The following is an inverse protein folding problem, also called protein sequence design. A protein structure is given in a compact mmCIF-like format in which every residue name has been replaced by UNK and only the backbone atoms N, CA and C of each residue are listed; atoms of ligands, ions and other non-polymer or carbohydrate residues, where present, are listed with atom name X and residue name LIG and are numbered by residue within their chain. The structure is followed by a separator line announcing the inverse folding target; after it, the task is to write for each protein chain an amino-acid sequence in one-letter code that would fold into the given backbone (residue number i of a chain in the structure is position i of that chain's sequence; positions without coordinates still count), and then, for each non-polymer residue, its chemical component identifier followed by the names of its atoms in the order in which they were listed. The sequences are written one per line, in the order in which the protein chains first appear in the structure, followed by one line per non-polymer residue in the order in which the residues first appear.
data_IF_240693472300
#
_entry.id   IF_240693472300
#
_cell.length_a   1.000
_cell.length_b   1.000
_cell.length_c   1.000
_cell.angle_alpha   90.00
_cell.angle_beta   90.00
_cell.angle_gamma   90.00
#
_symmetry.space_group_name_H-M   'P 1'
#
loop_
_entity.id
_entity.type
_entity.pdbx_description
1 polymer ?
#
# COMPACT_ATOMS: atom_id res chain seq x y z
N UNK A 1 0.61 -6.24 -10.94
CA UNK A 1 0.68 -7.35 -11.77
C UNK A 1 -0.58 -8.54 -11.37
N UNK A 2 -1.82 -8.36 -11.57
CA UNK A 2 -3.15 -8.26 -10.79
C UNK A 2 -3.97 -9.35 -11.43
N UNK A 3 -3.74 -8.94 -12.42
CA UNK A 3 -5.09 -9.27 -13.41
C UNK A 3 -4.95 -10.79 -14.51
N UNK A 4 -3.90 -11.35 -14.27
CA UNK A 4 -3.49 -12.18 -14.98
C UNK A 4 -3.30 -13.34 -14.20
N UNK A 5 -3.16 -13.13 -13.15
CA UNK A 5 -2.70 -13.98 -12.09
C UNK A 5 -4.55 -14.82 -11.35
N UNK A 6 -4.89 -13.54 -11.35
CA UNK A 6 -7.01 -13.91 -10.97
C UNK A 6 -7.26 -14.45 -11.83
N UNK A 7 -7.37 -14.99 -13.14
CA UNK A 7 -7.38 -15.24 -14.19
C UNK A 7 -7.19 -17.04 -14.57
N UNK A 8 -5.83 -16.90 -14.39
CA UNK A 8 -5.08 -18.27 -14.23
C UNK A 8 -5.69 -18.88 -13.05
N UNK A 9 -6.09 -18.75 -12.13
CA UNK A 9 -6.49 -19.65 -11.20
C UNK A 9 -8.32 -19.82 -11.08
N UNK A 10 -8.79 -18.70 -11.65
CA UNK A 10 -10.00 -19.27 -12.26
C UNK A 10 -10.26 -20.31 -13.32
N UNK A 11 -9.61 -20.43 -14.32
CA UNK A 11 -8.98 -21.58 -14.92
C UNK A 11 -8.57 -22.76 -14.44
N UNK A 12 -7.83 -22.46 -13.77
CA UNK A 12 -7.82 -24.03 -12.80
C UNK A 12 -8.55 -24.55 -12.07
N UNK A 13 -9.22 -23.76 -11.47
CA UNK A 13 -10.72 -24.18 -10.43
C UNK A 13 -11.76 -24.69 -11.13
N UNK A 14 -11.75 -24.35 -12.28
CA UNK A 14 -12.85 -24.61 -13.06
C UNK A 14 -12.94 -25.96 -13.82
N UNK A 15 -11.37 -26.19 -13.92
CA UNK A 15 -10.78 -27.25 -14.83
C UNK A 15 -11.25 -28.70 -13.94
N UNK A 16 -11.07 -28.38 -12.39
CA UNK A 16 -10.87 -29.49 -11.34
C UNK A 16 -12.45 -29.69 -10.61
N UNK A 17 -13.03 -30.65 -11.11
CA UNK A 17 -14.72 -31.27 -10.73
C UNK A 17 -15.07 -31.75 -9.50
N UNK A 18 -13.52 -31.79 -8.61
CA UNK A 18 -13.48 -32.03 -7.19
C UNK A 18 -13.86 -30.72 -6.58
N UNK A 19 -13.71 -29.49 -6.86
CA UNK A 19 -13.80 -28.29 -5.78
C UNK A 19 -15.17 -27.99 -6.38
N UNK A 20 -15.76 -28.23 -4.47
CA UNK A 20 -16.75 -27.82 -4.46
C UNK A 20 -17.11 -26.47 -4.61
N UNK A 21 -18.50 -26.23 -4.66
CA UNK A 21 -18.63 -24.32 -5.07
C UNK A 21 -18.21 -23.55 -3.86
N UNK A 22 -18.76 -24.53 -2.52
CA UNK A 22 -18.22 -23.14 -1.71
C UNK A 22 -16.62 -23.16 -1.42
N UNK A 23 -15.47 -24.50 -2.26
CA UNK A 23 -14.39 -24.24 -1.74
C UNK A 23 -13.78 -22.93 -2.79
N UNK A 24 -14.72 -23.05 -3.44
CA UNK A 24 -14.26 -22.30 -5.13
C UNK A 24 -14.53 -20.42 -4.78
N UNK A 25 -15.40 -20.45 -3.70
CA UNK A 25 -15.82 -19.34 -3.22
C UNK A 25 -14.77 -19.14 -2.12
N UNK A 26 -14.47 -19.61 -1.21
CA UNK A 26 -13.52 -19.57 -0.60
C UNK A 26 -12.29 -19.11 -0.86
N UNK A 27 -11.65 -19.76 -2.12
CA UNK A 27 -10.59 -18.86 -2.90
C UNK A 27 -10.97 -18.07 -3.88
N UNK A 28 -11.93 -17.96 -4.32
CA UNK A 28 -11.90 -16.18 -5.21
C UNK A 28 -12.34 -15.46 -4.13
N UNK A 29 -12.89 -15.91 -2.60
CA UNK A 29 -12.87 -14.89 -1.61
C UNK A 29 -11.43 -14.52 -1.37
N UNK A 30 -10.56 -15.12 -1.58
CA UNK A 30 -8.69 -15.40 -0.76
C UNK A 30 -7.95 -14.93 -1.98
N UNK A 31 -8.33 -14.36 -3.20
CA UNK A 31 -7.36 -13.81 -4.39
C UNK A 31 -8.25 -12.52 -4.64
N UNK A 32 -9.49 -12.36 -4.12
CA UNK A 32 -10.35 -11.27 -4.11
C UNK A 32 -10.07 -10.45 -3.33
N UNK A 33 -9.60 -10.98 -1.81
CA UNK A 33 -8.92 -10.24 -0.50
C UNK A 33 -7.90 -9.34 -0.96
N UNK A 34 -7.82 -8.07 -1.48
CA UNK A 34 -7.33 -6.96 -1.34
C UNK A 34 -7.59 -6.81 0.26
N UNK A 35 -7.43 -8.01 1.28
CA UNK A 35 -7.39 -7.48 2.86
C UNK A 35 -6.08 -7.61 3.11
N UNK A 36 -4.95 -7.00 2.14
CA UNK A 36 -3.29 -6.81 2.39
C UNK A 36 -4.09 -5.62 2.91
N UNK A 37 -3.33 -5.12 4.22
CA UNK A 37 -3.31 -3.76 4.87
C UNK A 37 -3.48 -2.67 3.94
N UNK A 38 -4.34 -1.73 3.77
CA UNK A 38 -4.56 -0.61 2.90
C UNK A 38 -3.81 -0.32 2.22
N UNK A 39 -3.43 -0.72 1.24
CA UNK A 39 -1.92 -0.70 0.53
C UNK A 39 -2.29 0.59 -0.14
N UNK A 40 -3.75 0.85 -0.71
CA UNK A 40 -3.87 2.30 -1.65
C UNK A 40 -3.48 3.27 -0.67
N UNK A 41 -3.20 3.20 1.07
CA UNK A 41 -3.44 4.44 2.33
C UNK A 41 -2.12 4.82 3.05
N UNK A 42 -1.05 4.06 2.64
CA UNK A 42 0.27 4.44 2.95
C UNK A 42 1.32 3.92 2.42
N UNK A 43 2.39 4.64 2.70
CA UNK A 43 3.71 4.64 1.60
C UNK A 43 4.65 4.10 2.09
N UNK A 44 5.61 3.64 1.29
CA UNK A 44 7.05 3.29 1.70
C UNK A 44 7.72 4.83 2.05
N UNK A 45 9.27 4.29 2.76
CA UNK A 45 10.00 5.57 2.49
C UNK A 45 10.23 6.00 0.94
N UNK A 46 10.98 5.62 0.39
CA UNK A 46 10.93 5.57 -0.96
C UNK A 46 10.00 6.39 -1.82
N UNK A 47 8.75 6.14 -1.66
CA UNK A 47 7.55 6.93 -1.91
C UNK A 47 7.60 8.53 -1.56
N UNK A 48 7.75 8.44 -0.15
CA UNK A 48 7.27 9.84 0.39
C UNK A 48 8.38 10.55 -0.02
N UNK A 49 9.76 9.89 -0.04
CA UNK A 49 11.26 10.73 -0.50
C UNK A 49 10.69 11.35 -2.28
N UNK A 50 9.90 10.27 -2.44
CA UNK A 50 9.39 10.64 -3.98
C UNK A 50 8.15 11.91 -4.47
N UNK A 51 7.39 11.61 -3.33
CA UNK A 51 6.07 12.05 -3.29
C UNK A 51 6.67 13.97 -2.84
N UNK A 52 7.32 13.88 -2.13
CA UNK A 52 7.66 15.25 -1.38
C UNK A 52 9.42 15.61 -1.94
N UNK A 53 9.80 15.21 -3.07
CA UNK A 53 10.72 15.70 -4.03
C UNK A 53 12.15 15.67 -3.23
N UNK A 54 12.30 14.82 -2.50
CA UNK A 54 13.77 15.08 -1.35
C UNK A 54 14.59 13.34 -1.16
N UNK A 55 15.31 13.77 -0.56
CA UNK A 55 16.48 12.16 -0.28
C UNK A 55 15.46 11.51 0.94
N UNK A 56 15.59 10.27 0.77
CA UNK A 56 15.49 8.67 1.59
C UNK A 56 15.89 9.60 3.31
N UNK A 57 17.38 10.34 3.74
CA UNK A 57 17.98 10.55 4.43
C UNK A 57 17.48 11.77 5.12
N UNK A 58 16.57 12.70 4.10
CA UNK A 58 15.71 13.89 4.55
C UNK A 58 14.63 13.54 4.94
N UNK A 59 13.71 12.16 4.65
CA UNK A 59 12.89 12.02 4.88
C UNK A 59 13.16 11.09 6.75
N UNK A 60 14.31 10.32 6.85
CA UNK A 60 14.69 9.61 7.94
C UNK A 60 15.02 11.01 9.36
N UNK A 61 15.54 11.64 8.44
CA UNK A 61 15.77 13.12 9.44
C UNK A 61 14.32 13.47 9.99
N UNK A 62 13.07 13.71 8.71
CA UNK A 62 11.94 14.37 9.50
C UNK A 62 11.23 13.26 10.31
N UNK A 63 11.68 11.92 10.57
CA UNK A 63 11.14 10.82 10.73
C UNK A 63 11.66 11.45 12.67
N UNK A 64 12.69 11.24 12.94
CA UNK A 64 13.65 11.94 14.05
C UNK A 64 13.27 12.88 14.78
N UNK A 65 13.02 14.15 14.09
CA UNK A 65 12.27 14.99 14.53
C UNK A 65 10.88 15.05 15.01
N UNK A 66 10.16 13.73 14.78
CA UNK A 66 8.91 13.66 15.20
C UNK A 66 8.00 14.70 13.76
N UNK A 67 8.11 14.67 12.61
CA UNK A 67 7.33 15.50 11.82
C UNK A 67 7.09 14.41 10.88
N UNK A 68 7.26 13.45 10.35
CA UNK A 68 6.70 12.20 9.99
C UNK A 68 6.42 10.89 10.79
N UNK A 69 4.90 10.11 11.09
CA UNK A 69 5.27 9.55 12.03
C UNK A 69 4.91 8.37 11.35
N UNK A 70 5.73 7.68 10.75
CA UNK A 70 5.50 6.07 10.02
C UNK A 70 4.68 5.17 11.17
N UNK A 71 4.19 4.29 10.86
CA UNK A 71 3.42 3.19 11.80
C UNK A 71 4.18 1.76 11.15
N UNK A 72 4.26 0.83 12.47
CA UNK A 72 4.60 -0.21 11.95
C UNK A 72 3.40 -1.07 11.22
N UNK A 73 3.17 -1.54 10.25
CA UNK A 73 1.75 -2.30 9.88
C UNK A 73 2.09 -3.99 9.61
N UNK A 74 3.25 -4.20 10.21
CA UNK A 74 3.17 -6.03 10.19
C UNK A 74 3.26 -6.07 11.27
N UNK A 75 3.92 -4.99 12.63
CA UNK A 75 4.59 -5.89 13.32
C UNK A 75 6.38 -6.28 13.89
N UNK A 76 7.09 -6.44 12.85
CA UNK A 76 7.86 -6.84 12.18
C UNK A 76 9.03 -5.68 11.92
N UNK A 77 8.78 -4.53 12.22
CA UNK A 77 9.41 -3.34 11.76
C UNK A 77 9.34 -2.35 10.51
N UNK A 78 8.26 -3.32 10.00
CA UNK A 78 7.16 -2.90 8.05
C UNK A 78 7.22 -1.38 8.39
N UNK A 79 7.96 -0.23 8.69
CA UNK A 79 7.43 1.12 8.45
C UNK A 79 6.61 1.73 7.35
N UNK A 80 5.57 2.44 7.72
CA UNK A 80 4.75 2.79 6.31
C UNK A 80 4.55 4.31 6.80
N UNK A 81 4.06 4.75 5.76
CA UNK A 81 3.66 6.39 6.60
C UNK A 81 2.34 6.57 5.67
N UNK A 82 0.96 7.02 6.61
CA UNK A 82 0.07 7.47 6.22
C UNK A 82 -0.23 8.48 5.06
N UNK A 83 -0.87 7.72 4.25
CA UNK A 83 -1.31 8.77 2.96
C UNK A 83 -1.53 10.19 3.26
N UNK A 84 -2.50 10.08 4.08
CA UNK A 84 -3.49 11.47 4.71
C UNK A 84 -2.13 12.41 4.93
N UNK A 85 -1.85 11.80 5.91
CA UNK A 85 -0.33 12.70 6.61
C UNK A 85 0.88 13.23 5.78
N UNK A 86 0.63 12.80 4.22
CA UNK A 86 1.58 13.13 3.45
C UNK A 86 1.01 13.89 2.60
N UNK A 87 -0.19 13.75 2.32
CA UNK A 87 -1.16 14.64 1.19
C UNK A 87 -1.49 15.70 2.71
N UNK A 88 -1.50 15.69 3.69
CA UNK A 88 -1.56 17.04 3.93
C UNK A 88 -0.30 18.31 3.87
N UNK A 89 1.10 17.08 4.25
CA UNK A 89 2.13 18.09 3.56
C UNK A 89 2.40 18.77 2.78
N UNK A 90 2.17 17.70 1.63
CA UNK A 90 2.03 17.98 0.26
C UNK A 90 0.71 19.39 0.25
N UNK A 91 -0.16 19.38 0.58
CA UNK A 91 -1.17 20.77 0.94
C UNK A 91 -0.14 22.12 1.51
N UNK A 92 0.79 21.75 2.65
CA UNK A 92 0.83 22.92 3.23
C UNK A 92 2.52 23.23 2.63
N UNK A 93 3.43 22.84 1.45
CA UNK A 93 3.97 23.12 1.00
C UNK A 93 3.59 23.56 -0.58
N UNK A 94 2.67 23.26 -1.00
CA UNK A 94 1.79 23.49 -2.37
C UNK A 94 0.93 24.64 -2.45
N UNK A 95 0.90 25.40 -1.87
CA UNK A 95 0.95 27.13 -2.65
C UNK A 95 2.34 27.58 -2.98
N UNK A 96 2.61 27.17 -4.26
CA UNK A 96 3.75 28.37 -4.46
C UNK A 96 2.84 29.85 -4.52
N UNK A 97 3.89 30.29 -3.68
CA UNK A 97 3.28 31.99 -3.99
C UNK A 97 2.75 32.54 -5.29
N UNK A 98 1.90 32.82 -5.59
CA UNK A 98 1.12 33.48 -6.70
C UNK A 98 1.34 34.58 -6.32
N UNK A 99 2.17 35.41 -6.77
CA UNK A 99 3.01 37.17 -6.97
C UNK A 99 2.61 37.07 -8.02
#
# INVERSE_FOLDING_TARGET
MQRQTKHLIEIAMKADHSVSGIHFAKVMEAVNDDQTLPEKLCFTQKEVAYALSMSRQTVRTLVQKRILNPVDISGEGLWRYPKKQIEDRLKQHGEPASD
#
